data_IF_549826814474
#
_entry.id   IF_549826814474
#
_cell.length_a   1.000
_cell.length_b   1.000
_cell.length_c   1.000
_cell.angle_alpha   90.00
_cell.angle_beta   90.00
_cell.angle_gamma   90.00
#
_symmetry.space_group_name_H-M   'P 1'
#
loop_
_entity.id
_entity.type
_entity.pdbx_description
1 polymer ?
#
# COMPACT_ATOMS: atom_id res chain seq x y z
N UNK A 1 28.90 19.23 -20.86
CA UNK A 1 27.69 19.92 -20.07
C UNK A 1 26.75 18.71 -19.42
N UNK A 2 27.54 18.18 -18.41
CA UNK A 2 26.56 16.87 -17.59
C UNK A 2 25.60 18.14 -16.75
N UNK A 3 24.61 18.77 -16.69
CA UNK A 3 23.80 18.66 -15.43
C UNK A 3 23.37 17.96 -14.56
N UNK A 4 24.24 16.99 -13.43
CA UNK A 4 23.90 16.66 -12.44
C UNK A 4 22.46 17.40 -11.54
N UNK A 5 21.50 16.98 -12.28
CA UNK A 5 20.46 17.00 -11.38
C UNK A 5 20.30 15.90 -10.10
N UNK A 6 21.20 16.16 -8.89
CA UNK A 6 20.90 15.97 -7.86
C UNK A 6 19.62 16.51 -7.03
N UNK A 7 18.52 15.55 -7.16
CA UNK A 7 17.34 15.73 -6.64
C UNK A 7 17.72 15.84 -5.27
N UNK A 8 17.24 16.89 -4.50
CA UNK A 8 17.14 17.60 -3.16
C UNK A 8 16.63 16.67 -2.39
N UNK A 9 16.38 15.64 -1.98
CA UNK A 9 15.13 15.21 -0.94
C UNK A 9 14.79 15.22 0.37
N UNK A 10 15.38 16.66 0.79
CA UNK A 10 15.16 17.39 2.10
C UNK A 10 14.25 18.01 1.80
N UNK A 11 13.68 18.07 0.19
CA UNK A 11 12.34 19.23 0.29
C UNK A 11 10.80 18.16 0.36
N UNK A 12 11.57 17.12 0.57
CA UNK A 12 10.54 15.78 0.53
C UNK A 12 10.24 15.42 1.77
N UNK A 13 10.17 16.24 3.02
CA UNK A 13 10.43 16.61 4.35
C UNK A 13 11.01 15.13 5.37
N UNK A 14 11.85 14.35 4.37
CA UNK A 14 13.19 13.18 4.81
C UNK A 14 14.15 14.12 5.57
N UNK A 15 14.44 14.56 6.31
CA UNK A 15 15.50 14.94 7.24
C UNK A 15 16.62 13.85 7.16
N UNK A 16 17.79 14.28 6.87
CA UNK A 16 18.84 12.66 7.21
C UNK A 16 19.42 13.32 8.38
N UNK A 17 18.99 14.38 9.29
CA UNK A 17 19.39 14.00 10.65
C UNK A 17 18.22 13.88 11.56
N UNK A 18 18.58 12.59 12.15
CA UNK A 18 17.45 11.84 13.07
C UNK A 18 16.84 12.71 14.07
N UNK A 19 15.73 13.16 14.02
CA UNK A 19 15.43 14.11 14.90
C UNK A 19 15.65 13.77 16.37
N UNK A 20 15.60 14.58 16.74
CA UNK A 20 16.74 14.54 18.39
C UNK A 20 15.50 14.62 19.54
N UNK A 21 14.68 13.85 19.47
CA UNK A 21 13.46 13.64 20.23
C UNK A 21 14.22 13.42 21.79
N UNK A 22 13.86 14.45 22.47
CA UNK A 22 13.96 14.67 24.25
C UNK A 22 13.72 13.50 24.38
N UNK A 23 13.89 12.53 24.79
CA UNK A 23 13.41 11.06 25.66
C UNK A 23 13.24 9.95 25.49
N UNK A 24 13.41 9.03 24.24
CA UNK A 24 13.24 7.35 23.99
C UNK A 24 14.68 7.26 23.22
N UNK A 25 15.50 7.97 23.45
CA UNK A 25 17.06 7.65 22.33
C UNK A 25 17.85 6.36 22.99
N UNK A 26 16.96 5.34 23.15
CA UNK A 26 17.29 3.78 23.20
C UNK A 26 16.80 2.99 22.56
N UNK A 27 17.04 2.97 21.23
CA UNK A 27 17.75 1.60 20.14
C UNK A 27 18.09 1.99 19.37
N UNK A 28 19.53 2.55 19.18
CA UNK A 28 20.40 2.49 18.14
C UNK A 28 20.47 0.64 17.32
N UNK A 29 19.71 0.11 16.95
CA UNK A 29 19.75 -1.10 16.11
C UNK A 29 19.07 -0.87 14.87
N UNK A 30 19.65 -1.70 13.89
CA UNK A 30 19.91 -1.07 12.44
C UNK A 30 18.23 -1.15 11.81
N UNK A 31 18.08 -0.58 10.96
CA UNK A 31 17.00 -0.81 10.01
C UNK A 31 17.44 -1.98 8.75
N UNK A 32 18.07 -3.24 9.64
CA UNK A 32 18.01 -4.10 9.15
C UNK A 32 17.42 -5.81 9.77
N UNK A 33 16.60 -5.45 9.16
CA UNK A 33 15.29 -7.01 9.73
C UNK A 33 14.26 -6.09 9.64
N UNK A 34 12.90 -6.51 8.75
CA UNK A 34 11.72 -6.00 8.51
C UNK A 34 11.54 -6.28 10.13
N UNK A 35 10.89 -4.81 11.19
CA UNK A 35 9.79 -4.16 11.48
C UNK A 35 9.07 -3.40 10.72
N UNK A 36 7.77 -3.66 9.75
CA UNK A 36 6.95 -3.50 9.63
C UNK A 36 6.30 -2.56 10.83
N UNK A 37 6.42 -1.29 10.46
CA UNK A 37 5.38 -0.67 11.87
C UNK A 37 3.95 -1.28 11.77
N UNK A 38 4.16 -2.20 13.00
CA UNK A 38 3.34 -3.07 13.19
C UNK A 38 2.03 -1.65 13.86
N UNK A 39 1.27 -1.60 13.07
CA UNK A 39 0.18 -0.84 12.76
C UNK A 39 -1.08 -2.32 13.91
N UNK A 40 -1.41 -1.69 14.68
CA UNK A 40 -2.24 -2.24 15.54
C UNK A 40 -3.77 -2.94 14.60
N UNK A 41 -3.83 -3.92 14.28
CA UNK A 41 -4.74 -4.76 13.49
C UNK A 41 -5.87 -5.39 14.14
N UNK A 42 -6.07 -4.91 15.86
CA UNK A 42 -7.31 -5.27 16.31
C UNK A 42 -8.36 -4.71 16.15
N UNK A 43 -8.10 -3.54 15.31
CA UNK A 43 -9.52 -2.86 14.96
C UNK A 43 -9.88 -2.91 13.62
N UNK A 44 -9.14 -4.34 13.67
CA UNK A 44 -9.80 -4.90 11.59
C UNK A 44 -10.97 -5.79 11.84
N UNK A 45 -12.14 -5.25 12.08
CA UNK A 45 -13.39 -6.12 11.50
C UNK A 45 -13.42 -6.59 10.38
N UNK A 46 -14.11 -8.17 10.41
CA UNK A 46 -13.94 -8.32 9.02
C UNK A 46 -13.24 -7.66 8.04
N UNK A 47 -12.52 -8.57 7.00
CA UNK A 47 -11.56 -7.19 5.89
C UNK A 47 -13.21 -6.28 5.01
N UNK A 48 -12.79 -5.45 4.70
CA UNK A 48 -13.66 -4.85 3.84
C UNK A 48 -13.72 -5.89 2.72
N UNK A 49 -15.59 -6.47 2.74
CA UNK A 49 -14.94 -7.42 1.43
C UNK A 49 -15.18 -7.06 -0.18
N UNK A 50 -14.98 -5.56 -0.64
CA UNK A 50 -14.78 -5.00 -1.46
C UNK A 50 -13.23 -5.33 -2.04
N UNK A 51 -12.36 -4.81 -0.60
CA UNK A 51 -10.64 -4.79 -1.20
C UNK A 51 -10.47 -6.50 -1.11
N UNK A 52 -11.03 -7.47 0.08
CA UNK A 52 -11.26 -9.20 -0.56
C UNK A 52 -11.02 -9.45 -1.60
N UNK A 53 -12.49 -9.03 -2.05
CA UNK A 53 -12.64 -9.80 -3.26
C UNK A 53 -11.56 -8.44 -4.73
N UNK A 54 -11.46 -7.35 -4.37
CA UNK A 54 -10.40 -6.80 -5.12
C UNK A 54 -9.12 -7.35 -5.37
N UNK A 55 -8.35 -7.51 -4.13
CA UNK A 55 -7.13 -8.90 -3.82
C UNK A 55 -7.50 -10.17 -4.76
N UNK A 56 -8.80 -11.14 -4.77
CA UNK A 56 -9.16 -12.38 -4.91
C UNK A 56 -8.73 -12.31 -6.95
N UNK A 57 -9.54 -10.96 -6.91
CA UNK A 57 -9.16 -10.64 -8.71
C UNK A 57 -7.55 -10.57 -9.40
N UNK A 58 -7.30 -10.31 -8.65
CA UNK A 58 -5.67 -9.55 -8.47
C UNK A 58 -5.03 -10.94 -8.46
N UNK A 59 -5.45 -11.93 -7.60
CA UNK A 59 -4.72 -13.49 -7.59
C UNK A 59 -4.59 -13.82 -8.72
N UNK A 60 -6.41 -13.80 -9.11
CA UNK A 60 -7.03 -14.64 -10.33
C UNK A 60 -6.30 -14.28 -11.66
N UNK A 61 -6.02 -12.53 -11.49
CA UNK A 61 -4.84 -11.94 -12.89
C UNK A 61 -3.96 -12.65 -12.72
N UNK A 62 -2.89 -12.81 -11.82
CA UNK A 62 -1.46 -13.61 -11.67
C UNK A 62 -1.71 -14.32 -12.59
N UNK A 63 -2.62 -15.55 -11.75
CA UNK A 63 -2.61 -16.90 -12.49
C UNK A 63 -2.95 -17.01 -13.69
N UNK A 64 -3.49 -16.07 -13.89
CA UNK A 64 -4.19 -16.12 -15.67
C UNK A 64 -2.85 -15.48 -16.22
N UNK A 65 -1.92 -14.71 -16.06
CA UNK A 65 -0.92 -14.44 -16.71
C UNK A 65 0.05 -15.62 -16.45
N UNK A 66 0.40 -16.33 -15.37
CA UNK A 66 0.85 -17.48 -15.37
C UNK A 66 0.83 -18.79 -16.48
N UNK A 67 -0.57 -19.16 -15.99
CA UNK A 67 -1.49 -19.88 -17.49
C UNK A 67 -0.52 -19.37 -18.64
N UNK A 68 -1.37 -17.96 -19.11
CA UNK A 68 -0.94 -17.72 -20.32
C UNK A 68 0.46 -17.83 -20.72
N UNK A 69 1.70 -18.07 -20.03
CA UNK A 69 2.77 -18.06 -20.04
C UNK A 69 3.34 -19.55 -20.40
N UNK A 70 2.57 -20.41 -19.57
CA UNK A 70 2.80 -21.72 -19.92
C UNK A 70 2.35 -22.13 -21.42
N UNK A 71 1.30 -21.31 -21.60
CA UNK A 71 0.49 -21.49 -22.68
C UNK A 71 0.89 -21.49 -24.22
N UNK A 72 2.16 -19.98 -23.99
CA UNK A 72 2.71 -19.43 -24.93
C UNK A 72 4.00 -20.37 -25.18
N UNK A 73 4.57 -20.83 -24.20
CA UNK A 73 5.92 -21.98 -24.17
C UNK A 73 4.97 -23.09 -24.97
N UNK A 74 4.20 -23.56 -24.49
CA UNK A 74 3.81 -24.78 -25.23
C UNK A 74 3.44 -25.00 -26.41
N UNK A 75 2.73 -23.51 -27.20
CA UNK A 75 2.79 -22.83 -28.36
C UNK A 75 4.08 -23.74 -29.51
N UNK A 76 5.35 -22.45 -28.61
CA UNK A 76 6.35 -22.28 -29.11
C UNK A 76 6.97 -23.47 -29.17
N UNK A 77 6.91 -24.70 -28.23
CA UNK A 77 7.38 -25.83 -28.33
C UNK A 77 6.25 -26.73 -29.77
N UNK A 78 5.18 -26.79 -29.55
CA UNK A 78 4.61 -27.27 -30.83
C UNK A 78 4.43 -27.06 -32.32
N UNK A 79 4.86 -25.85 -32.42
CA UNK A 79 5.32 -25.39 -33.67
C UNK A 79 6.85 -26.22 -34.48
N UNK A 80 7.70 -26.13 -33.07
CA UNK A 80 9.12 -26.94 -33.72
C UNK A 80 8.82 -28.24 -33.76
N UNK A 81 8.06 -29.05 -32.83
CA UNK A 81 8.00 -30.15 -32.77
C UNK A 81 7.02 -30.71 -34.28
N UNK A 82 6.59 -29.69 -34.89
CA UNK A 82 5.60 -29.56 -36.23
C UNK A 82 6.62 -29.01 -37.35
N UNK A 83 8.03 -28.57 -37.27
CA UNK A 83 8.74 -28.45 -37.88
C UNK A 83 9.54 -29.56 -38.21
N UNK A 84 10.08 -30.22 -37.08
CA UNK A 84 11.05 -31.62 -36.92
C UNK A 84 10.08 -32.83 -37.15
N UNK A 85 8.60 -32.85 -37.09
CA UNK A 85 8.15 -34.13 -37.77
C UNK A 85 8.43 -34.79 -39.01
N UNK A 86 8.70 -35.26 -39.22
CA UNK A 86 9.12 -36.42 -40.29
C UNK A 86 8.35 -37.25 -40.60
N UNK A 87 6.89 -37.23 -40.06
CA UNK A 87 5.71 -38.23 -40.33
C UNK A 87 4.66 -37.38 -40.48
N UNK A 88 3.53 -37.38 -41.23
CA UNK A 88 2.52 -36.61 -41.88
C UNK A 88 1.96 -36.46 -40.37
N UNK A 89 1.67 -37.79 -39.85
CA UNK A 89 0.30 -38.18 -38.37
C UNK A 89 0.95 -37.21 -37.34
N UNK A 90 2.14 -36.90 -37.18
CA UNK A 90 3.18 -36.08 -36.40
C UNK A 90 2.97 -34.46 -36.12
N UNK A 91 2.71 -34.18 -37.55
CA UNK A 91 2.54 -33.02 -38.37
C UNK A 91 0.99 -32.60 -37.74
N UNK A 92 0.29 -33.52 -37.79
CA UNK A 92 -1.18 -33.21 -37.87
C UNK A 92 -1.60 -32.97 -36.33
N UNK A 93 -0.81 -33.64 -35.33
CA UNK A 93 -1.07 -33.96 -33.99
C UNK A 93 -0.54 -32.84 -33.66
N UNK A 94 0.90 -32.33 -33.79
CA UNK A 94 0.85 -31.11 -33.27
C UNK A 94 0.78 -29.47 -34.39
N UNK A 95 -0.02 -29.40 -35.27
CA UNK A 95 -0.74 -29.01 -35.60
C UNK A 95 -1.95 -28.51 -35.08
N UNK A 96 -3.06 -29.83 -34.55
CA UNK A 96 -4.09 -29.64 -33.37
C UNK A 96 -3.68 -28.88 -32.41
N UNK A 97 -2.61 -29.84 -31.64
CA UNK A 97 -2.23 -29.33 -30.55
C UNK A 97 -1.70 -27.21 -30.43
N UNK A 98 -1.00 -26.96 -31.56
CA UNK A 98 -1.02 -25.32 -31.67
C UNK A 98 -2.51 -24.75 -31.94
N UNK A 99 -3.34 -25.28 -32.49
CA UNK A 99 -4.82 -24.68 -32.97
C UNK A 99 -5.60 -24.51 -31.35
N UNK A 100 -5.62 -25.77 -30.97
CA UNK A 100 -6.36 -25.65 -29.33
C UNK A 100 -5.50 -24.91 -28.33
N UNK A 101 -3.81 -24.40 -28.73
CA UNK A 101 -3.79 -23.75 -28.39
C UNK A 101 -3.56 -22.26 -28.30
N UNK A 102 -3.99 -21.65 -29.48
CA UNK A 102 -4.64 -20.55 -29.77
C UNK A 102 -6.07 -20.15 -29.81
N UNK A 103 -6.78 -21.27 -29.58
CA UNK A 103 -8.23 -21.39 -28.61
C UNK A 103 -8.03 -20.65 -27.23
N UNK A 104 -7.72 -21.39 -26.34
CA UNK A 104 -7.11 -21.66 -25.00
C UNK A 104 -6.94 -20.10 -24.63
N UNK A 105 -5.75 -19.31 -25.62
CA UNK A 105 -4.98 -18.00 -24.90
C UNK A 105 -6.27 -16.98 -25.35
N UNK A 106 -6.87 -17.46 -26.77
CA UNK A 106 -7.92 -16.44 -26.76
C UNK A 106 -9.11 -16.13 -25.98
N UNK A 107 -9.19 -17.19 -25.31
CA UNK A 107 -10.55 -17.41 -23.94
C UNK A 107 -10.46 -16.77 -23.12
N UNK A 108 -8.65 -16.52 -22.65
CA UNK A 108 -7.96 -16.48 -21.68
C UNK A 108 -8.28 -14.75 -21.73
N UNK A 109 -8.06 -13.82 -22.96
CA UNK A 109 -7.43 -12.57 -23.26
C UNK A 109 -9.34 -11.82 -22.89
N UNK A 110 -10.27 -12.81 -23.36
CA UNK A 110 -11.46 -12.22 -23.09
C UNK A 110 -12.17 -12.30 -21.90
N UNK A 111 -11.61 -13.60 -21.35
CA UNK A 111 -11.61 -13.40 -19.30
C UNK A 111 -10.79 -12.09 -18.91
N UNK A 112 -9.90 -11.73 -19.53
CA UNK A 112 -9.35 -10.74 -19.10
C UNK A 112 -10.22 -9.35 -18.79
N UNK A 113 -9.91 -9.36 -19.92
CA UNK A 113 -11.00 -8.31 -20.96
C UNK A 113 -12.44 -7.76 -19.70
N UNK A 114 -12.93 -9.27 -19.47
CA UNK A 114 -14.21 -8.94 -18.76
C UNK A 114 -14.33 -8.67 -17.06
N UNK A 115 -13.04 -8.81 -16.90
CA UNK A 115 -12.95 -8.74 -15.70
C UNK A 115 -12.07 -7.41 -15.87
N UNK A 116 -11.12 -6.83 -16.25
CA UNK A 116 -11.24 -5.50 -16.33
C UNK A 116 -12.47 -4.66 -16.53
N UNK A 117 -13.50 -5.11 -17.20
CA UNK A 117 -14.42 -4.38 -17.34
C UNK A 117 -15.42 -4.58 -15.88
N UNK A 118 -15.21 -5.27 -15.22
CA UNK A 118 -16.07 -5.97 -14.13
C UNK A 118 -15.57 -5.04 -12.83
N UNK A 119 -14.40 -4.80 -13.05
CA UNK A 119 -13.31 -4.04 -12.10
C UNK A 119 -13.51 -2.72 -12.36
N UNK A 120 -13.28 -1.93 -13.63
CA UNK A 120 -13.81 -0.54 -13.89
C UNK A 120 -15.27 -0.43 -13.31
N UNK A 121 -16.23 -1.06 -13.83
CA UNK A 121 -17.63 -0.95 -12.83
C UNK A 121 -17.86 -0.56 -11.81
N UNK A 122 -16.85 -1.36 -10.82
CA UNK A 122 -17.09 -1.80 -9.61
C UNK A 122 -16.86 -1.07 -8.75
N UNK A 123 -15.59 0.07 -9.36
CA UNK A 123 -14.50 1.32 -9.36
C UNK A 123 -15.92 2.46 -9.55
N UNK A 124 -16.45 2.53 -10.41
CA UNK A 124 -17.43 3.00 -10.54
C UNK A 124 -18.53 3.90 -9.68
N UNK A 125 -19.30 2.71 -9.75
CA UNK A 125 -20.16 1.92 -8.81
C UNK A 125 -20.35 2.82 -7.19
N UNK A 126 -18.57 2.43 -6.66
CA UNK A 126 -18.21 2.65 -5.25
C UNK A 126 -17.98 4.64 -5.41
N UNK A 127 -17.76 5.24 -6.91
CA UNK A 127 -17.43 6.49 -7.15
C UNK A 127 -18.84 7.34 -6.87
N UNK A 128 -20.23 6.37 -6.94
CA UNK A 128 -21.12 7.32 -7.28
C UNK A 128 -22.31 6.75 -6.06
N UNK A 129 -22.03 5.45 -5.48
CA UNK A 129 -22.72 5.23 -4.55
C UNK A 129 -21.87 5.79 -3.00
N UNK A 130 -20.49 6.37 -2.97
CA UNK A 130 -20.29 7.45 -2.53
C UNK A 130 -21.06 8.36 -2.98
N UNK A 131 -21.95 9.13 -2.79
CA UNK A 131 -22.29 10.83 -1.98
C UNK A 131 -21.48 10.86 -1.85
N UNK A 132 -20.99 12.15 -2.16
CA UNK A 132 -19.89 12.91 -1.10
C UNK A 132 -20.45 12.54 0.31
N UNK A 133 -20.66 12.01 1.43
CA UNK A 133 -20.81 12.59 2.37
C UNK A 133 -19.85 13.93 2.45
N UNK A 134 -21.08 14.74 2.70
CA UNK A 134 -21.18 16.65 2.45
C UNK A 134 -19.42 16.86 2.53
N UNK A 135 -18.79 17.06 1.52
CA UNK A 135 -17.66 17.14 1.76
C UNK A 135 -17.20 18.38 2.69
N UNK A 136 -18.15 19.15 2.66
CA UNK A 136 -18.30 20.31 4.12
C UNK A 136 -18.31 19.31 5.46
N UNK A 137 -19.57 18.62 5.64
CA UNK A 137 -19.56 18.39 6.87
C UNK A 137 -18.47 17.35 7.15
N UNK A 138 -17.71 16.76 6.46
CA UNK A 138 -16.09 15.77 6.69
C UNK A 138 -14.93 16.65 7.37
N UNK A 139 -15.14 17.48 6.33
CA UNK A 139 -13.92 18.73 6.46
C UNK A 139 -14.39 19.50 8.21
N UNK A 140 -15.58 19.74 8.48
CA UNK A 140 -16.16 20.16 9.96
C UNK A 140 -15.89 19.39 10.39
N UNK A 141 -16.14 18.03 10.45
CA UNK A 141 -16.01 16.91 11.72
C UNK A 141 -14.57 16.84 11.71
N UNK A 142 -13.46 16.85 10.56
CA UNK A 142 -12.43 17.04 10.87
C UNK A 142 -11.47 18.20 11.50
N UNK A 143 -12.17 19.18 11.52
CA UNK A 143 -11.60 20.21 11.83
C UNK A 143 -12.03 20.05 13.62
N UNK A 144 -12.91 19.84 13.93
CA UNK A 144 -13.53 19.59 15.49
C UNK A 144 -12.77 18.72 16.13
N UNK A 145 -11.98 17.33 15.33
CA UNK A 145 -11.38 16.50 15.64
C UNK A 145 -9.77 17.37 16.12
N UNK A 146 -9.01 18.30 14.93
CA UNK A 146 -8.28 18.52 15.53
C UNK A 146 -7.92 19.46 16.41
N UNK A 147 -9.16 20.69 16.53
CA UNK A 147 -9.36 21.81 16.94
C UNK A 147 -9.02 20.58 18.92
N UNK A 148 -10.23 19.84 18.97
CA UNK A 148 -10.11 18.85 20.06
C UNK A 148 -8.99 18.11 20.82
N UNK A 149 -7.67 17.89 19.46
CA UNK A 149 -7.07 17.10 20.13
C UNK A 149 -4.97 18.28 20.19
N UNK A 150 -5.47 19.21 19.60
CA UNK A 150 -4.88 20.52 19.73
C UNK A 150 -5.06 21.20 21.26
N UNK A 151 -6.62 21.17 21.75
CA UNK A 151 -6.92 21.42 22.83
C UNK A 151 -6.21 20.62 23.82
N UNK A 152 -6.50 18.89 23.60
CA UNK A 152 -5.56 18.43 24.95
C UNK A 152 -4.50 18.27 24.71
N UNK A 153 -3.62 18.52 23.89
CA UNK A 153 -2.53 18.62 23.80
C UNK A 153 -1.60 20.06 24.18
N UNK A 154 -2.15 21.06 24.21
CA UNK A 154 -2.39 22.32 24.94
C UNK A 154 -2.34 22.40 26.21
N UNK A 155 -3.51 21.68 26.78
CA UNK A 155 -3.62 21.58 28.09
C UNK A 155 -2.53 20.55 28.80
N UNK A 156 -2.30 19.53 28.23
CA UNK A 156 -1.50 18.33 28.41
C UNK A 156 0.17 19.34 28.62
N UNK A 157 0.12 20.06 27.61
CA UNK A 157 1.96 21.02 28.16
C UNK A 157 1.90 22.28 28.69
N UNK A 158 0.50 22.76 29.19
CA UNK A 158 0.38 23.99 30.30
C UNK A 158 -0.16 23.48 31.71
N UNK A 159 -0.26 22.09 31.72
CA UNK A 159 0.00 21.03 32.90
C UNK A 159 1.41 21.15 33.35
N UNK A 160 2.31 20.48 32.22
CA UNK A 160 3.39 20.23 32.59
C UNK A 160 4.13 21.09 32.72
N UNK A 161 3.96 22.23 32.02
CA UNK A 161 4.85 23.88 32.63
C UNK A 161 4.17 24.08 33.77
N UNK A 162 3.22 24.21 34.23
CA UNK A 162 2.92 24.51 35.19
C UNK A 162 3.61 23.77 36.66
N UNK A 163 3.65 21.64 36.42
CA UNK A 163 4.27 21.70 37.09
C UNK A 163 5.47 22.06 37.42
N UNK A 164 5.94 22.30 36.45
CA UNK A 164 7.85 22.48 35.85
C UNK A 164 8.09 24.24 37.07
N UNK A 165 7.04 24.45 36.83
CA UNK A 165 7.23 25.83 37.67
C UNK A 165 7.14 25.98 39.20
N UNK A 166 5.94 25.22 39.69
CA UNK A 166 5.32 24.60 41.15
C UNK A 166 7.02 24.15 41.38
N UNK A 167 7.28 23.13 41.05
CA UNK A 167 8.89 22.45 41.19
C UNK A 167 9.59 23.75 41.47
N UNK A 168 9.96 24.45 40.47
CA UNK A 168 11.26 25.71 40.11
C UNK A 168 10.72 26.95 41.56
N UNK A 169 9.65 26.98 41.55
CA UNK A 169 8.89 28.28 42.59
C UNK A 169 9.14 27.41 44.04
N UNK A 170 9.30 26.12 44.61
CA UNK A 170 9.47 25.43 45.61
C UNK A 170 11.05 25.33 45.96
N UNK A 171 11.78 25.18 45.22
CA UNK A 171 13.14 25.07 44.90
C UNK A 171 13.77 26.63 45.36
N UNK A 172 12.86 27.88 44.71
CA UNK A 172 13.59 29.03 45.11
C UNK A 172 12.97 29.42 46.86
N UNK A 173 11.71 29.22 47.25
CA UNK A 173 11.55 29.32 48.84
C UNK A 173 12.59 28.72 49.65
N UNK A 174 12.94 27.10 48.93
CA UNK A 174 13.93 26.76 49.97
C UNK A 174 15.59 27.29 50.53
N UNK A 175 15.47 28.64 49.43
CA UNK A 175 16.86 29.47 49.20
C UNK A 175 16.48 30.78 50.36
N UNK A 176 15.30 31.03 50.14
CA UNK A 176 15.33 32.65 51.06
C UNK A 176 15.11 32.26 52.47
N UNK A 177 14.83 31.27 53.06
CA UNK A 177 14.19 30.91 54.43
C UNK A 177 15.67 30.31 55.12
N UNK A 178 16.67 31.06 55.54
CA UNK A 178 17.57 30.88 56.58
C UNK A 178 19.18 31.34 56.13
N UNK A 179 19.30 31.74 57.63
CA UNK A 179 19.01 32.18 58.88
C UNK A 179 19.25 33.99 59.07
#
# INVERSE_FOLDING_TARGET
METDLAIDISLFGVSPEMGVYDGLSACGAGFAGGAAAVLDTKAAGPGDPFLDMQAMLLEMTKELRERFQRFQSQRGQAERDADDAGDEAMRKVAQTDAKAAIEAVSLIVRTLEKIDSLQRTLIAERTDTGEPEDETALIEEFDRLVEQRVKERMNAAKTEWMREIRAGGDAAAGLEGGP
#
